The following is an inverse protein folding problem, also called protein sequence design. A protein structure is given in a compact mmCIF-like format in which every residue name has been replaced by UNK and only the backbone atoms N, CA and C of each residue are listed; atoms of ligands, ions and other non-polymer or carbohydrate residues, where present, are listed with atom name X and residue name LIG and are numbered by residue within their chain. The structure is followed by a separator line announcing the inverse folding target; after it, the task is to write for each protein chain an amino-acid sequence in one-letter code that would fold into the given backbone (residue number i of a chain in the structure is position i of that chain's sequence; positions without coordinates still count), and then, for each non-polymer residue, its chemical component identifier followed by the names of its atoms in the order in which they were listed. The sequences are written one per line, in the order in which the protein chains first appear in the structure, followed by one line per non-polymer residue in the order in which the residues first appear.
data_IF_222039170045
#
_entry.id   IF_222039170045
#
_cell.length_a   1.000
_cell.length_b   1.000
_cell.length_c   1.000
_cell.angle_alpha   90.00
_cell.angle_beta   90.00
_cell.angle_gamma   90.00
#
_symmetry.space_group_name_H-M   'P 1'
#
loop_
_entity.id
_entity.type
_entity.pdbx_description
1 polymer ?
#
# COMPACT_ATOMS: atom_id res chain seq x y z
N UNK A 1 -0.28 3.64 -22.99
CA UNK A 1 -1.41 4.07 -22.58
C UNK A 1 -1.91 5.27 -23.64
N UNK A 2 -3.13 4.93 -24.40
CA UNK A 2 -3.51 6.00 -24.90
C UNK A 2 -3.63 7.40 -24.25
N UNK A 3 -3.17 8.55 -24.59
CA UNK A 3 -4.03 9.38 -23.83
C UNK A 3 -5.37 9.72 -23.66
N UNK A 4 -5.90 9.29 -22.91
CA UNK A 4 -7.38 9.85 -22.93
C UNK A 4 -7.34 10.89 -22.22
N UNK A 5 -7.62 11.76 -23.56
CA UNK A 5 -8.20 13.60 -23.10
C UNK A 5 -9.39 13.71 -22.69
N UNK A 6 -9.72 13.00 -21.52
CA UNK A 6 -11.38 12.99 -20.72
C UNK A 6 -11.14 14.38 -19.94
N UNK A 7 -11.83 15.27 -20.30
CA UNK A 7 -11.94 16.06 -19.53
C UNK A 7 -12.92 15.75 -18.48
N UNK A 8 -12.51 15.96 -16.92
CA UNK A 8 -12.92 15.42 -15.73
C UNK A 8 -13.87 16.87 -15.74
N UNK A 9 -15.14 16.38 -15.47
CA UNK A 9 -16.10 17.38 -15.36
C UNK A 9 -15.54 18.01 -13.43
N UNK A 10 -15.96 19.32 -13.30
CA UNK A 10 -15.21 20.22 -12.43
C UNK A 10 -15.98 20.12 -11.12
N UNK A 11 -17.66 19.64 -11.01
CA UNK A 11 -17.99 19.30 -10.11
C UNK A 11 -17.54 17.76 -9.77
N UNK A 12 -16.70 17.02 -10.36
CA UNK A 12 -15.76 15.73 -9.77
C UNK A 12 -14.59 16.27 -9.00
N UNK A 13 -14.07 17.26 -9.85
CA UNK A 13 -12.68 17.75 -9.47
C UNK A 13 -12.82 18.17 -7.61
N UNK A 14 -14.23 19.43 -7.48
CA UNK A 14 -14.12 19.91 -6.50
C UNK A 14 -14.80 19.08 -5.19
N UNK A 15 -15.63 17.64 -5.49
CA UNK A 15 -15.66 16.85 -4.61
C UNK A 15 -14.54 15.90 -4.38
N UNK A 16 -13.73 15.66 -5.13
CA UNK A 16 -12.46 14.92 -5.32
C UNK A 16 -11.55 15.69 -3.85
N UNK A 17 -11.42 17.14 -4.08
CA UNK A 17 -10.88 18.25 -3.31
C UNK A 17 -11.30 18.42 -2.30
N UNK A 18 -12.45 18.29 -1.82
CA UNK A 18 -13.51 18.58 -0.60
C UNK A 18 -13.44 17.26 -0.11
N UNK A 19 -13.47 15.75 -0.17
CA UNK A 19 -13.12 14.53 0.24
C UNK A 19 -11.41 14.77 0.46
N UNK A 20 -10.70 14.93 -0.11
CA UNK A 20 -9.05 14.67 0.11
C UNK A 20 -8.99 15.63 1.25
N UNK A 21 -9.57 16.97 1.42
CA UNK A 21 -9.49 17.90 2.60
C UNK A 21 -10.34 17.11 3.85
N UNK A 22 -10.64 16.46 3.45
CA UNK A 22 -11.55 15.89 4.66
C UNK A 22 -11.13 14.77 5.34
N UNK A 23 -10.00 14.61 4.66
CA UNK A 23 -9.15 13.17 5.25
C UNK A 23 -7.94 13.30 5.19
N UNK A 24 -7.00 15.10 4.45
CA UNK A 24 -5.69 15.43 5.13
C UNK A 24 -5.51 15.55 6.52
N UNK A 25 -7.06 15.45 7.82
CA UNK A 25 -6.91 16.07 8.64
C UNK A 25 -6.04 15.05 9.51
N UNK A 26 -5.29 15.40 10.49
CA UNK A 26 -4.82 14.33 11.31
C UNK A 26 -4.84 12.72 11.65
N UNK A 27 -4.50 11.90 11.15
CA UNK A 27 -5.02 10.29 11.58
C UNK A 27 -4.85 10.45 13.06
N UNK A 28 -6.39 10.11 13.12
CA UNK A 28 -6.66 10.31 14.71
C UNK A 28 -6.36 8.76 14.72
N UNK A 29 -6.27 7.93 16.31
CA UNK A 29 -5.76 6.94 17.03
C UNK A 29 -6.05 5.58 16.14
N UNK A 30 -7.96 5.67 15.24
CA UNK A 30 -7.71 4.66 14.71
C UNK A 30 -7.66 4.94 13.16
N UNK A 31 -7.34 5.27 12.59
CA UNK A 31 -7.19 5.34 10.87
C UNK A 31 -7.84 6.77 10.31
N UNK A 32 -7.94 6.79 9.22
CA UNK A 32 -8.99 7.44 8.87
C UNK A 32 -10.59 6.68 8.78
N UNK A 33 -10.54 5.67 8.47
CA UNK A 33 -11.59 4.59 7.89
C UNK A 33 -12.32 3.53 9.23
N UNK A 34 -10.99 3.56 9.83
CA UNK A 34 -10.81 2.15 11.18
C UNK A 34 -10.73 1.03 9.56
N UNK A 35 -11.11 1.29 8.25
CA UNK A 35 -10.34 -0.39 7.44
C UNK A 35 -9.47 0.09 7.03
N UNK A 36 -8.18 -0.88 7.35
CA UNK A 36 -6.94 -0.67 6.64
C UNK A 36 -6.61 -0.73 4.96
N UNK A 37 -8.11 -1.30 4.70
CA UNK A 37 -7.92 -1.10 2.49
C UNK A 37 -8.34 0.21 1.87
N UNK A 38 -9.74 0.67 2.96
CA UNK A 38 -9.56 2.14 2.45
C UNK A 38 -8.63 3.04 2.84
N UNK A 39 -8.04 2.99 3.43
CA UNK A 39 -6.53 3.50 4.74
C UNK A 39 -5.69 4.07 3.44
N UNK A 40 -5.52 2.08 2.92
CA UNK A 40 -4.48 1.93 1.89
C UNK A 40 -4.33 2.47 -0.02
N UNK A 41 -5.91 2.55 -0.28
CA UNK A 41 -6.32 3.37 -0.97
C UNK A 41 -6.08 4.75 -1.57
N UNK A 42 -6.55 5.03 -0.12
CA UNK A 42 -5.87 6.45 0.12
C UNK A 42 -4.31 6.97 -0.17
N UNK A 43 -3.80 6.25 0.47
CA UNK A 43 -2.09 6.50 0.34
C UNK A 43 -1.91 6.18 -1.10
N UNK A 44 -2.18 5.64 -1.94
CA UNK A 44 -1.98 5.03 -3.44
C UNK A 44 -2.50 6.25 -4.16
N UNK A 45 -3.97 6.72 -4.11
CA UNK A 45 -3.99 8.03 -4.44
C UNK A 45 -3.28 8.93 -4.49
N UNK A 46 -3.09 9.26 -3.16
CA UNK A 46 -1.98 10.35 -2.88
C UNK A 46 -0.78 10.22 -3.41
N UNK A 47 -0.18 8.74 -3.51
CA UNK A 47 1.20 8.45 -4.49
C UNK A 47 0.79 9.10 -5.89
N UNK A 48 -0.65 8.52 -6.75
CA UNK A 48 -0.71 9.11 -8.08
C UNK A 48 -0.75 10.30 -8.12
N UNK A 49 -1.45 11.14 -7.27
CA UNK A 49 -1.57 12.34 -7.43
C UNK A 49 -0.11 13.44 -7.54
N UNK A 50 0.95 12.61 -6.47
CA UNK A 50 2.09 13.02 -6.38
C UNK A 50 2.97 13.19 -7.53
N UNK A 51 2.61 11.91 -8.05
CA UNK A 51 3.34 11.06 -9.02
C UNK A 51 2.84 12.27 -10.89
N UNK A 52 1.79 12.73 -10.73
CA UNK A 52 0.74 13.27 -11.72
C UNK A 52 0.91 14.32 -11.93
N UNK A 53 0.74 14.69 -11.02
CA UNK A 53 0.75 16.68 -10.82
C UNK A 53 2.37 17.13 -10.31
N UNK A 54 3.08 16.72 -9.94
CA UNK A 54 4.28 16.96 -9.36
C UNK A 54 4.27 17.14 -7.98
N UNK A 55 2.82 16.80 -6.89
CA UNK A 55 2.61 17.56 -5.84
C UNK A 55 3.54 17.11 -4.57
N UNK A 56 3.98 17.82 -3.88
CA UNK A 56 5.19 17.42 -3.21
C UNK A 56 4.35 17.31 -1.90
N UNK A 57 3.35 18.02 -1.61
CA UNK A 57 2.28 17.78 -0.41
C UNK A 57 1.72 16.90 -0.49
N UNK A 58 1.50 16.02 -1.54
CA UNK A 58 0.78 14.67 -1.84
C UNK A 58 1.56 13.74 -1.12
N UNK A 59 3.17 13.71 -1.80
CA UNK A 59 4.09 12.60 -1.31
C UNK A 59 4.12 13.10 0.18
N UNK A 60 4.00 14.00 0.64
CA UNK A 60 4.42 14.25 2.15
C UNK A 60 3.14 13.71 2.86
N UNK A 61 1.97 13.91 2.26
CA UNK A 61 0.99 13.26 3.48
C UNK A 61 0.99 11.99 2.75
N UNK A 62 1.32 10.79 1.79
CA UNK A 62 1.02 9.58 1.62
C UNK A 62 2.14 8.77 2.60
N UNK A 63 3.71 9.61 2.73
CA UNK A 63 4.58 9.31 3.51
C UNK A 63 3.75 9.11 4.86
N UNK A 64 3.06 10.55 5.50
CA UNK A 64 3.05 10.43 7.08
C UNK A 64 1.41 9.15 7.24
N UNK A 65 0.77 8.86 6.31
CA UNK A 65 -0.01 7.92 6.50
C UNK A 65 0.36 6.91 6.54
N UNK A 66 1.22 6.47 5.23
CA UNK A 66 1.66 5.30 5.38
C UNK A 66 2.76 4.69 6.85
N UNK A 67 3.34 5.41 7.27
CA UNK A 67 3.97 5.54 8.62
C UNK A 67 3.03 5.25 9.98
N UNK A 68 2.17 6.69 9.88
CA UNK A 68 1.10 6.30 10.95
C UNK A 68 0.10 4.82 10.78
N UNK A 69 0.32 4.45 9.53
CA UNK A 69 -0.50 2.82 9.37
C UNK A 69 0.33 1.95 9.81
N UNK A 70 1.54 1.81 9.53
CA UNK A 70 2.83 0.88 9.79
C UNK A 70 3.07 0.62 10.85
N UNK A 71 2.79 1.70 12.15
CA UNK A 71 3.42 1.59 13.60
C UNK A 71 1.73 1.33 14.19
N UNK A 72 0.69 1.39 13.30
CA UNK A 72 -0.28 0.32 13.83
C UNK A 72 -0.14 -1.41 14.13
N UNK A 73 1.13 -1.30 13.11
CA UNK A 73 0.95 -3.30 13.26
C UNK A 73 2.18 -3.53 14.26
N UNK A 74 2.86 -2.63 14.95
CA UNK A 74 3.55 -2.86 15.76
C UNK A 74 3.55 -2.98 17.12
N UNK A 75 1.79 -3.51 17.55
CA UNK A 75 0.99 -3.97 18.67
C UNK A 75 2.20 -4.61 20.14
N UNK A 76 2.47 -3.22 21.11
CA UNK A 76 2.76 -3.84 22.46
C UNK A 76 4.48 -4.69 22.51
N UNK A 77 4.58 -5.28 21.27
CA UNK A 77 6.11 -6.01 21.32
C UNK A 77 7.15 -5.01 20.49
N UNK A 78 8.61 -4.64 21.10
CA UNK A 78 9.22 -3.92 20.37
C UNK A 78 10.47 -5.19 19.52
N UNK A 79 9.48 -5.98 18.94
CA UNK A 79 10.41 -6.54 18.00
C UNK A 79 10.36 -6.10 16.90
N UNK A 80 11.82 -5.35 16.51
CA UNK A 80 11.75 -4.62 15.04
C UNK A 80 11.99 -5.69 13.79
N UNK A 81 11.29 -7.00 13.93
CA UNK A 81 11.61 -8.00 12.89
C UNK A 81 10.11 -8.51 12.72
N UNK A 82 8.97 -8.21 13.54
CA UNK A 82 7.80 -8.80 12.96
C UNK A 82 6.64 -7.69 13.00
N UNK A 83 5.91 -7.98 11.66
CA UNK A 83 4.68 -7.05 11.68
C UNK A 83 3.55 -7.95 12.21
N UNK A 84 2.74 -7.35 13.07
CA UNK A 84 2.06 -7.85 13.60
C UNK A 84 0.76 -7.39 13.39
N UNK A 85 0.12 -7.51 12.26
CA UNK A 85 -1.38 -6.91 11.79
C UNK A 85 -2.49 -7.54 12.44
N UNK A 86 -3.51 -6.61 12.96
CA UNK A 86 -4.76 -7.12 13.66
C UNK A 86 -5.44 -8.23 12.96
N UNK A 87 -5.87 -9.34 13.73
CA UNK A 87 -6.69 -10.68 12.75
C UNK A 87 -7.55 -9.61 11.39
N UNK A 88 -8.27 -8.82 11.78
CA UNK A 88 -9.21 -8.46 10.98
C UNK A 88 -8.06 -7.95 9.47
N UNK A 89 -7.33 -7.40 9.79
CA UNK A 89 -6.01 -7.14 9.11
C UNK A 89 -4.92 -7.77 7.93
N UNK A 90 -5.50 -9.22 8.30
CA UNK A 90 -4.66 -10.66 8.51
C UNK A 90 -4.90 -11.15 6.88
N UNK A 91 -5.30 -9.60 5.32
CA UNK A 91 -5.45 -10.55 3.73
C UNK A 91 -4.36 -9.87 3.49
N UNK A 92 -4.50 -10.82 1.90
CA UNK A 92 -3.10 -10.94 1.24
C UNK A 92 -2.96 -9.46 0.80
N UNK A 93 -4.15 -8.87 0.27
CA UNK A 93 -4.36 -7.56 -0.45
C UNK A 93 -4.30 -6.47 0.28
N UNK A 94 -4.49 -6.87 1.73
CA UNK A 94 -4.40 -5.70 2.38
C UNK A 94 -2.49 -5.38 2.61
N UNK A 95 -2.03 -6.51 2.92
CA UNK A 95 -0.80 -6.71 2.79
C UNK A 95 0.63 -6.15 1.45
N UNK A 96 -0.44 -6.56 0.36
CA UNK A 96 0.26 -6.34 -0.81
C UNK A 96 -0.04 -4.86 -1.51
N UNK A 97 -0.99 -4.06 -0.65
CA UNK A 97 -0.97 -2.81 -1.19
C UNK A 97 -0.42 -2.40 -0.11
N UNK A 98 -0.04 -2.88 1.20
CA UNK A 98 1.12 -1.98 2.18
C UNK A 98 2.43 -1.90 1.59
N UNK A 99 3.17 -3.14 0.78
CA UNK A 99 4.16 -3.52 0.79
C UNK A 99 4.31 -2.66 -0.85
N UNK A 100 3.17 -2.52 -1.88
CA UNK A 100 3.29 -1.64 -3.24
C UNK A 100 3.35 -0.42 -2.66
N UNK A 101 3.01 0.25 -1.37
CA UNK A 101 2.88 1.83 -0.98
C UNK A 101 4.32 2.14 -0.66
N UNK A 102 4.67 1.21 0.19
CA UNK A 102 6.00 1.20 0.83
C UNK A 102 6.96 1.18 -0.13
N UNK A 103 7.01 0.31 -1.15
CA UNK A 103 8.14 -0.02 -1.80
C UNK A 103 8.48 1.69 -2.95
N UNK A 104 7.27 1.85 -3.42
CA UNK A 104 6.59 3.44 -3.99
C UNK A 104 7.39 4.52 -3.28
N UNK A 105 7.19 4.57 -2.08
CA UNK A 105 7.58 5.38 -1.25
C UNK A 105 9.25 5.39 -1.04
N UNK A 106 9.65 4.31 -1.07
CA UNK A 106 10.91 4.22 -0.86
C UNK A 106 11.55 4.30 -2.13
N UNK A 107 11.25 4.13 -3.09
CA UNK A 107 11.91 4.27 -4.50
C UNK A 107 11.89 5.78 -5.14
N UNK A 108 11.29 6.61 -4.02
CA UNK A 108 11.43 7.81 -4.41
C UNK A 108 11.98 8.76 -3.47
N UNK A 109 12.49 8.09 -2.36
CA UNK A 109 13.84 8.76 -0.89
C UNK A 109 12.44 9.30 0.04
N UNK A 110 10.99 8.68 -0.16
CA UNK A 110 10.52 9.58 1.33
C UNK A 110 10.45 8.20 2.28
N UNK A 111 10.99 7.65 2.35
CA UNK A 111 11.23 6.44 3.77
C UNK A 111 12.92 5.68 3.68
N UNK A 112 12.95 6.45 5.00
CA UNK A 112 15.01 6.12 5.13
C UNK A 112 15.05 4.72 4.39
N UNK A 113 16.26 4.23 4.99
CA UNK A 113 17.29 3.30 3.79
C UNK A 113 16.74 1.84 4.68
N UNK A 114 17.33 2.05 5.99
CA UNK A 114 17.84 0.76 6.86
C UNK A 114 16.57 0.24 7.44
N UNK A 115 15.58 1.13 7.96
CA UNK A 115 14.41 0.46 8.89
C UNK A 115 13.61 -0.26 8.26
N UNK A 116 12.85 0.66 6.80
CA UNK A 116 12.03 0.82 6.19
C UNK A 116 12.52 -0.59 5.20
N UNK A 117 13.86 -0.87 4.76
CA UNK A 117 14.35 -1.85 3.63
C UNK A 117 13.81 -3.28 4.90
N UNK A 118 14.11 -3.60 5.95
CA UNK A 118 13.62 -4.57 6.96
C UNK A 118 12.11 -4.76 7.00
N UNK A 119 11.07 -3.62 7.35
CA UNK A 119 9.81 -3.57 7.06
C UNK A 119 9.20 -4.36 5.95
N UNK A 120 9.54 -3.12 4.45
CA UNK A 120 9.17 -4.21 3.85
C UNK A 120 9.58 -6.02 3.30
N UNK A 121 10.87 -6.25 3.57
CA UNK A 121 11.54 -7.37 3.37
C UNK A 121 10.33 -8.24 4.52
N UNK A 122 9.77 -8.43 5.44
CA UNK A 122 9.11 -8.24 6.78
C UNK A 122 7.41 -8.81 5.63
N UNK A 123 7.16 -7.70 5.04
CA UNK A 123 5.71 -7.99 4.20
C UNK A 123 5.79 -8.86 3.09
N UNK A 124 7.04 -9.15 2.48
CA UNK A 124 7.23 -9.65 1.19
C UNK A 124 7.12 -11.01 1.99
N UNK A 125 8.09 -11.25 2.94
CA UNK A 125 8.23 -12.66 3.31
C UNK A 125 6.07 -12.78 3.67
N UNK A 126 6.03 -12.30 4.80
CA UNK A 126 4.34 -12.48 5.09
C UNK A 126 3.46 -12.46 3.56
N UNK A 127 3.95 -11.91 2.77
CA UNK A 127 2.73 -12.38 1.63
C UNK A 127 3.24 -13.56 1.16
N UNK A 128 4.46 -13.84 0.46
CA UNK A 128 4.90 -15.44 0.16
C UNK A 128 3.72 -16.20 1.27
N UNK A 129 3.77 -16.75 2.10
CA UNK A 129 2.47 -17.07 3.39
C UNK A 129 1.31 -17.13 2.42
N UNK A 130 0.72 -16.59 1.80
CA UNK A 130 -0.98 -16.35 1.00
C UNK A 130 -0.56 -17.36 -0.35
N UNK A 131 0.57 -17.38 -0.89
CA UNK A 131 0.67 -18.46 -2.26
C UNK A 131 1.05 -19.53 -1.83
N UNK A 132 0.14 -20.41 -2.45
CA UNK A 132 0.12 -21.88 -2.93
C UNK A 132 1.58 -22.83 -3.57
N UNK A 133 1.54 -23.75 -3.40
CA UNK A 133 2.69 -24.44 -4.41
C UNK A 133 2.13 -24.17 -5.93
N UNK A 134 0.77 -24.09 -6.36
CA UNK A 134 0.10 -24.07 -7.56
C UNK A 134 0.12 -22.08 -7.97
N UNK A 135 0.85 -21.64 -7.14
CA UNK A 135 1.05 -20.04 -7.11
C UNK A 135 -0.43 -19.48 -7.00
N UNK A 136 -1.31 -19.98 -6.79
CA UNK A 136 -2.57 -19.44 -6.36
C UNK A 136 -2.66 -18.57 -4.86
N UNK A 137 -3.04 -17.41 -5.01
CA UNK A 137 -2.86 -16.67 -3.62
C UNK A 137 -4.06 -16.11 -3.08
N UNK A 138 -4.52 -16.95 -1.43
CA UNK A 138 -5.57 -17.43 -0.48
C UNK A 138 -5.97 -15.36 -0.38
N UNK A 139 -7.22 -15.25 -0.03
CA UNK A 139 -7.44 -13.96 0.34
C UNK A 139 -7.15 -13.54 1.89
N UNK A 140 -7.31 -14.84 2.51
CA UNK A 140 -7.43 -14.72 4.54
C UNK A 140 -5.81 -16.02 4.13
N UNK A 141 -5.39 -15.83 5.83
CA UNK A 141 -4.65 -17.00 5.93
C UNK A 141 -4.95 -18.38 5.98
N UNK A 142 -4.06 -19.30 5.07
CA UNK A 142 -4.00 -20.36 5.04
C UNK A 142 -4.14 -21.59 6.84
N UNK A 143 -3.86 -20.46 7.64
CA UNK A 143 -3.32 -21.63 8.96
C UNK A 143 -4.40 -21.03 9.85
N UNK A 144 -5.63 -19.74 9.72
CA UNK A 144 -6.81 -19.58 9.85
C UNK A 144 -8.08 -20.19 9.80
N UNK A 145 -8.25 -20.28 10.72
CA UNK A 145 -10.05 -20.76 10.73
C UNK A 145 -11.00 -19.59 10.17
N UNK A 146 -11.14 -20.17 8.71
CA UNK A 146 -11.87 -19.27 8.01
C UNK A 146 -12.41 -19.91 6.23
N UNK A 147 -13.03 -19.70 5.68
CA UNK A 147 -13.35 -19.44 4.01
C UNK A 147 -12.24 -19.24 3.22
N UNK A 148 -11.29 -20.58 2.81
CA UNK A 148 -10.03 -19.81 1.95
C UNK A 148 -10.93 -19.28 0.68
N UNK A 149 -11.08 -18.69 0.04
CA UNK A 149 -11.36 -18.24 -1.43
C UNK A 149 -9.43 -17.54 -1.91
N UNK A 150 -9.73 -17.98 -3.58
CA UNK A 150 -8.71 -17.27 -4.39
C UNK A 150 -9.51 -16.51 -5.11
N UNK A 151 -8.81 -15.07 -5.35
CA UNK A 151 -9.66 -14.30 -6.81
C UNK A 151 -8.67 -13.56 -7.44
N UNK A 152 -8.84 -13.27 -8.30
CA UNK A 152 -7.51 -12.84 -9.37
C UNK A 152 -6.76 -11.29 -8.98
N UNK A 153 -7.79 -10.13 -8.07
CA UNK A 153 -7.39 -9.07 -7.47
C UNK A 153 -6.07 -9.58 -6.39
N UNK A 154 -6.28 -10.21 -5.59
CA UNK A 154 -5.07 -10.99 -4.54
C UNK A 154 -3.78 -11.42 -5.42
N UNK A 155 -4.43 -12.43 -6.48
CA UNK A 155 -3.12 -13.03 -7.11
C UNK A 155 -2.54 -11.47 -8.16
N UNK A 156 -3.02 -10.53 -8.77
CA UNK A 156 -2.44 -9.42 -9.51
C UNK A 156 -1.55 -8.50 -8.02
N UNK A 157 -2.13 -8.12 -7.09
CA UNK A 157 -1.58 -7.52 -6.22
C UNK A 157 -0.91 -7.97 -5.29
N UNK A 158 -0.19 -8.79 -5.18
CA UNK A 158 0.84 -10.30 -4.91
C UNK A 158 1.61 -9.81 -5.71
N UNK A 159 1.90 -9.99 -7.28
CA UNK A 159 2.64 -10.00 -8.14
C UNK A 159 2.97 -8.85 -7.98
N UNK A 160 2.03 -8.16 -8.40
CA UNK A 160 2.78 -6.09 -8.78
C UNK A 160 3.48 -5.93 -7.00
N UNK A 161 2.81 -6.49 -6.01
CA UNK A 161 4.16 -5.94 -4.90
C UNK A 161 4.94 -6.72 -4.80
N UNK A 162 5.29 -7.93 -5.13
CA UNK A 162 6.47 -8.77 -5.37
C UNK A 162 7.34 -8.37 -6.15
N UNK A 163 7.39 -7.73 -7.41
CA UNK A 163 7.99 -7.69 -8.72
C UNK A 163 8.23 -5.71 -8.00
N UNK A 164 7.91 -5.04 -7.19
CA UNK A 164 7.88 -3.39 -7.03
C UNK A 164 8.90 -3.90 -5.85
N UNK A 165 9.41 -4.91 -4.77
CA UNK A 165 9.92 -5.05 -3.77
C UNK A 165 11.49 -5.69 -4.11
N UNK A 166 11.47 -6.48 -5.84
CA UNK A 166 12.50 -6.76 -6.24
C UNK A 166 13.57 -5.66 -6.20
N UNK A 167 12.52 -4.67 -7.46
CA UNK A 167 13.22 -3.72 -8.01
C UNK A 167 13.88 -2.84 -6.51
N UNK A 168 13.02 -2.64 -5.66
CA UNK A 168 13.34 -1.84 -4.74
C UNK A 168 14.72 -2.39 -3.92
N UNK A 169 14.41 -3.81 -3.61
CA UNK A 169 15.71 -4.58 -2.61
C UNK A 169 16.99 -4.28 -3.79
N UNK A 170 17.00 -4.15 -4.50
CA UNK A 170 18.14 -4.11 -5.28
C UNK A 170 18.45 -2.70 -5.84
N UNK A 171 17.82 -2.07 -5.22
CA UNK A 171 17.96 -0.23 -4.97
C UNK A 171 17.90 0.37 -6.23
N UNK A 172 16.91 -0.28 -7.25
CA UNK A 172 16.03 0.21 -8.18
C UNK A 172 15.07 1.24 -7.82
N UNK A 173 15.16 1.78 -9.03
CA UNK A 173 13.96 3.07 -8.95
C UNK A 173 12.64 2.26 -9.33
N UNK A 174 11.18 2.61 -9.45
CA UNK A 174 10.59 1.72 -9.84
C UNK A 174 10.21 3.09 -11.05
N UNK A 175 10.00 2.21 -12.14
CA UNK A 175 9.44 3.28 -13.42
C UNK A 175 7.90 3.91 -13.12
N UNK A 176 7.89 4.51 -13.68
CA UNK A 176 6.09 5.85 -13.51
C UNK A 176 5.12 4.66 -14.04
N UNK A 177 5.60 4.02 -15.65
CA UNK A 177 4.45 3.18 -16.00
C UNK A 177 3.92 2.64 -15.26
N UNK A 178 4.83 1.52 -14.20
CA UNK A 178 4.39 0.76 -13.13
C UNK A 178 3.32 1.26 -12.88
N UNK A 179 3.75 2.07 -11.65
CA UNK A 179 2.88 2.98 -10.50
C UNK A 179 1.53 3.54 -10.96
N UNK A 180 1.21 3.91 -12.42
CA UNK A 180 0.00 4.29 -12.99
C UNK A 180 -1.00 3.00 -13.60
N UNK A 181 0.00 1.25 -12.76
CA UNK A 181 -1.05 0.21 -12.64
C UNK A 181 -1.80 0.18 -11.49
N UNK A 182 -1.37 1.04 -10.12
CA UNK A 182 -2.03 1.30 -9.10
C UNK A 182 -3.84 1.30 -9.58
N UNK A 183 -4.59 0.59 -8.76
CA UNK A 183 -6.05 0.44 -9.27
C UNK A 183 -5.95 -0.54 -10.30
#
# INVERSE_FOLDING_TARGET
LLPLKCEIPPELRDACEKIQSKWCRPLHSGGLTGEWHADLYFIEGLVLLGLHHRDSRAWALARESYQALMNRCEGSAPSLNAVALPEPAVRSDVIAQLLRAGCILRSYGYLGESVWAQRLNCLAQLLQHFITEEGAVSFGRMDLEGPTHWNAWCALFAYQALCFHEVVSGRGKLEKRWIQLLI
#
